data_IF_868070943453
#
_entry.id   IF_868070943453
#
_cell.length_a   1.000
_cell.length_b   1.000
_cell.length_c   1.000
_cell.angle_alpha   90.00
_cell.angle_beta   90.00
_cell.angle_gamma   90.00
#
_symmetry.space_group_name_H-M   'P 1'
#
loop_
_entity.id
_entity.type
_entity.pdbx_description
1 polymer ?
#
# COMPACT_ATOMS: atom_id res chain seq x y z
N UNK A 1 8.55 10.69 15.64
CA UNK A 1 7.74 10.67 16.93
C UNK A 1 7.43 9.71 17.97
N UNK A 2 7.60 10.21 19.07
CA UNK A 2 7.21 9.43 20.60
C UNK A 2 5.90 9.88 20.93
N UNK A 3 5.08 8.52 21.47
CA UNK A 3 3.55 8.15 21.22
C UNK A 3 3.46 7.76 22.63
N UNK A 4 2.55 8.33 23.69
CA UNK A 4 2.43 7.82 24.80
C UNK A 4 2.05 6.33 24.65
N UNK A 5 2.50 5.05 25.61
CA UNK A 5 2.00 4.24 25.27
C UNK A 5 0.98 3.76 26.44
N UNK A 6 -0.25 4.43 26.08
CA UNK A 6 -1.47 4.30 26.81
C UNK A 6 -3.30 4.32 26.52
N UNK A 7 -3.96 4.18 27.18
CA UNK A 7 -5.14 3.94 26.58
C UNK A 7 -5.90 4.72 25.66
N UNK A 8 -5.51 6.04 25.63
CA UNK A 8 -6.24 7.35 25.19
C UNK A 8 -5.51 7.59 23.68
N UNK A 9 -4.05 7.26 23.34
CA UNK A 9 -3.95 7.31 21.99
C UNK A 9 -3.93 6.09 21.21
N UNK A 10 -4.12 4.47 21.91
CA UNK A 10 -3.95 3.38 21.01
C UNK A 10 -5.45 3.01 20.89
N UNK A 11 -5.77 2.37 19.99
CA UNK A 11 -6.93 1.58 19.92
C UNK A 11 -6.68 0.16 20.79
N UNK A 12 -8.01 -0.06 21.28
CA UNK A 12 -8.06 -1.78 21.66
C UNK A 12 -9.25 -2.63 21.53
N UNK A 13 -8.38 -3.50 21.10
CA UNK A 13 -8.72 -5.19 20.62
C UNK A 13 -7.79 -5.14 19.49
N UNK A 14 -8.50 -5.92 18.30
CA UNK A 14 -8.31 -6.34 17.30
C UNK A 14 -8.63 -5.65 15.74
N UNK A 15 -8.04 -4.93 15.13
CA UNK A 15 -8.12 -4.15 14.04
C UNK A 15 -8.35 -5.15 13.08
N UNK A 16 -9.57 -5.10 12.32
CA UNK A 16 -9.27 -5.84 11.25
C UNK A 16 -8.84 -5.54 10.00
N UNK A 17 -8.67 -6.61 8.97
CA UNK A 17 -8.30 -6.05 7.41
C UNK A 17 -8.78 -4.76 7.24
N UNK A 18 -10.50 -5.18 7.14
CA UNK A 18 -11.16 -3.68 6.17
C UNK A 18 -10.93 -2.54 7.01
N UNK A 19 -10.70 -2.66 7.91
CA UNK A 19 -10.77 -1.03 9.24
C UNK A 19 -9.52 -0.69 9.03
N UNK A 20 -8.40 -1.63 8.64
CA UNK A 20 -6.57 -0.99 8.56
C UNK A 20 -6.45 -0.74 7.19
N UNK A 21 -7.16 -1.19 6.14
CA UNK A 21 -7.03 -0.78 4.50
C UNK A 21 -8.12 0.96 5.05
N UNK A 22 -9.13 0.74 5.30
CA UNK A 22 -9.87 2.31 5.35
C UNK A 22 -9.35 3.08 6.24
N UNK A 23 -8.81 2.81 7.46
CA UNK A 23 -7.48 4.17 8.08
C UNK A 23 -6.53 4.11 7.55
N UNK A 24 -5.77 3.41 6.42
CA UNK A 24 -4.11 3.11 5.43
C UNK A 24 -4.72 4.42 4.75
N UNK A 25 -5.82 4.13 4.14
CA UNK A 25 -5.89 4.58 2.66
C UNK A 25 -7.23 5.85 2.65
N UNK A 26 -7.41 6.71 3.54
CA UNK A 26 -8.77 7.78 4.05
C UNK A 26 -8.87 8.57 3.02
N UNK A 27 -7.84 9.24 2.85
CA UNK A 27 -7.33 10.65 1.79
C UNK A 27 -7.22 9.97 0.20
N UNK A 28 -6.74 8.87 0.29
CA UNK A 28 -7.13 8.49 -0.98
C UNK A 28 -8.10 7.79 -1.63
N UNK A 29 -9.09 7.21 -0.79
CA UNK A 29 -10.10 6.93 -1.18
C UNK A 29 -10.62 7.93 -1.52
N UNK A 30 -10.59 9.26 -0.35
CA UNK A 30 -11.86 10.34 -0.85
C UNK A 30 -11.46 10.64 -2.19
N UNK A 31 -10.21 11.10 -2.44
CA UNK A 31 -9.53 11.27 -3.82
C UNK A 31 -10.46 10.54 -4.90
N UNK A 32 -9.97 9.44 -4.51
CA UNK A 32 -10.68 8.31 -6.05
C UNK A 32 -12.59 8.65 -5.90
N UNK A 33 -12.54 8.50 -4.87
CA UNK A 33 -14.48 8.82 -4.68
C UNK A 33 -14.39 9.95 -5.39
N UNK A 34 -13.59 11.47 -5.29
CA UNK A 34 -14.12 13.00 -6.13
C UNK A 34 -14.18 12.92 -7.53
N UNK A 35 -13.02 11.96 -8.08
CA UNK A 35 -12.64 11.69 -9.04
C UNK A 35 -13.70 11.17 -10.22
N UNK A 36 -14.32 9.89 -9.31
CA UNK A 36 -15.48 9.48 -10.17
C UNK A 36 -16.59 9.85 -10.18
N UNK A 37 -16.96 10.75 -8.97
CA UNK A 37 -18.20 11.15 -9.03
C UNK A 37 -18.20 12.27 -10.21
N UNK A 38 -16.86 12.96 -10.43
CA UNK A 38 -16.65 13.99 -11.58
C UNK A 38 -16.88 13.53 -12.47
N UNK A 39 -17.11 11.96 -12.94
CA UNK A 39 -17.19 11.36 -14.09
C UNK A 39 -15.47 11.18 -14.68
N UNK A 40 -14.56 11.43 -13.80
CA UNK A 40 -13.39 10.83 -14.54
C UNK A 40 -13.14 9.54 -14.05
N UNK A 41 -12.58 8.67 -15.11
CA UNK A 41 -12.30 7.15 -15.09
C UNK A 41 -10.59 7.11 -14.32
N UNK A 42 -10.94 6.51 -13.09
CA UNK A 42 -9.64 6.19 -12.26
C UNK A 42 -8.91 4.91 -12.34
N UNK A 43 -7.47 4.54 -12.58
CA UNK A 43 -6.82 4.09 -12.48
C UNK A 43 -6.20 3.87 -11.01
N UNK A 44 -6.09 2.86 -10.01
CA UNK A 44 -5.50 2.44 -9.07
C UNK A 44 -4.39 1.38 -9.14
N UNK A 45 -3.34 2.01 -8.70
CA UNK A 45 -1.94 1.15 -8.97
C UNK A 45 -2.01 0.50 -6.90
N UNK A 46 -2.35 -0.75 -7.18
CA UNK A 46 -2.14 -1.46 -5.84
C UNK A 46 -1.89 -2.51 -6.18
N UNK A 47 -0.92 -3.49 -4.90
CA UNK A 47 -0.93 -4.67 -4.65
C UNK A 47 -2.25 -5.39 -4.70
N UNK A 48 -2.18 -6.76 -5.19
CA UNK A 48 -3.29 -7.40 -5.49
C UNK A 48 -4.16 -7.64 -3.96
N UNK A 49 -3.47 -8.18 -3.43
CA UNK A 49 -3.98 -7.93 -1.69
C UNK A 49 -5.08 -6.96 -1.12
N UNK A 50 -4.70 -6.23 -1.48
CA UNK A 50 -5.54 -4.82 -1.61
C UNK A 50 -6.95 -4.27 -2.29
N UNK A 51 -7.27 -5.07 -3.35
CA UNK A 51 -8.13 -5.10 -4.64
C UNK A 51 -9.27 -4.83 -4.11
N UNK A 52 -9.54 -5.85 -3.51
CA UNK A 52 -10.63 -6.56 -3.43
C UNK A 52 -11.62 -5.31 -1.79
N UNK A 53 -10.68 -5.14 -1.08
CA UNK A 53 -10.70 -4.61 0.17
C UNK A 53 -10.83 -2.68 -0.27
N UNK A 54 -10.13 -2.19 -0.88
CA UNK A 54 -10.18 -1.07 -1.71
C UNK A 54 -11.34 -0.76 -2.51
N UNK A 55 -11.74 -1.52 -3.29
CA UNK A 55 -13.28 -1.78 -4.03
C UNK A 55 -14.74 -1.81 -3.46
N UNK A 56 -14.40 -2.50 -2.03
CA UNK A 56 -15.78 -2.37 -1.04
C UNK A 56 -15.83 -1.56 -0.32
N UNK A 57 -14.54 -0.66 0.28
CA UNK A 57 -14.55 0.20 0.63
C UNK A 57 -15.70 1.73 -0.45
N UNK A 58 -14.75 1.82 -1.52
CA UNK A 58 -15.14 2.59 -2.26
C UNK A 58 -16.74 2.37 -3.02
N UNK A 59 -17.02 1.23 -3.72
CA UNK A 59 -18.38 0.86 -3.76
C UNK A 59 -19.40 1.05 -2.64
N UNK A 60 -19.06 0.95 -1.38
CA UNK A 60 -19.80 1.87 -0.07
C UNK A 60 -20.28 3.38 -0.45
N UNK A 61 -19.11 3.90 -0.38
CA UNK A 61 -18.90 5.30 -0.34
C UNK A 61 -19.73 5.74 -1.43
N UNK A 62 -19.03 5.00 -2.80
CA UNK A 62 -20.01 5.42 -3.60
C UNK A 62 -21.64 4.90 -4.33
N UNK A 63 -21.93 4.18 -3.56
CA UNK A 63 -23.51 3.47 -3.57
C UNK A 63 -23.92 4.85 -2.45
N UNK A 64 -23.48 5.04 -0.78
CA UNK A 64 -23.87 5.55 0.24
C UNK A 64 -23.77 7.42 -0.05
N UNK A 65 -23.03 7.76 -1.18
CA UNK A 65 -23.47 9.71 -0.98
C UNK A 65 -24.20 9.69 -2.09
N UNK A 66 -24.03 11.00 -2.70
CA UNK A 66 -25.09 11.98 -3.76
C UNK A 66 -24.84 12.91 -4.39
N UNK A 67 -25.12 11.86 -5.43
CA UNK A 67 -26.14 11.41 -6.23
C UNK A 67 -25.29 10.09 -5.68
N UNK A 68 -25.92 8.86 -5.53
CA UNK A 68 -25.54 7.18 -5.40
C UNK A 68 -25.17 6.93 -6.61
N UNK A 69 -23.88 6.26 -6.77
CA UNK A 69 -22.91 5.55 -7.88
C UNK A 69 -23.42 4.31 -8.10
N UNK A 70 -23.90 3.62 -9.35
CA UNK A 70 -23.79 2.18 -9.27
C UNK A 70 -22.52 1.74 -9.87
N UNK A 71 -21.57 0.69 -8.79
CA UNK A 71 -20.80 0.34 -9.59
C UNK A 71 -20.93 -1.34 -10.16
N UNK A 72 -20.77 -1.60 -11.08
CA UNK A 72 -20.80 -2.83 -12.36
C UNK A 72 -19.93 -3.46 -12.32
N UNK A 73 -19.17 -4.54 -11.55
CA UNK A 73 -18.15 -5.12 -11.61
C UNK A 73 -17.93 -5.93 -12.71
N UNK A 74 -16.31 -5.86 -13.67
CA UNK A 74 -16.38 -7.11 -14.71
C UNK A 74 -15.86 -8.21 -13.65
N UNK A 75 -15.94 -9.24 -14.50
CA UNK A 75 -15.86 -10.61 -13.68
C UNK A 75 -15.52 -11.61 -15.09
N UNK A 76 -14.94 -12.54 -14.91
CA UNK A 76 -14.56 -14.01 -15.25
C UNK A 76 -15.30 -14.41 -15.06
N UNK A 77 -16.36 -14.69 -15.97
CA UNK A 77 -17.33 -16.32 -15.62
C UNK A 77 -15.99 -17.90 -14.86
N UNK A 78 -16.81 -18.27 -14.10
CA UNK A 78 -15.81 -19.81 -13.03
C UNK A 78 -15.38 -20.35 -14.94
N UNK A 79 -14.24 -20.66 -14.83
CA UNK A 79 -13.66 -21.54 -16.10
C UNK A 79 -14.41 -23.03 -16.34
N UNK A 80 -15.45 -23.39 -16.76
CA UNK A 80 -16.18 -23.91 -17.06
C UNK A 80 -16.68 -25.09 -18.73
N UNK A 81 -15.80 -24.14 -19.56
CA UNK A 81 -15.69 -24.47 -20.71
C UNK A 81 -14.38 -24.17 -21.72
N UNK A 82 -12.92 -24.70 -21.01
CA UNK A 82 -12.05 -24.27 -21.92
C UNK A 82 -11.52 -22.91 -22.29
N UNK A 83 -12.35 -22.13 -22.16
CA UNK A 83 -12.36 -20.41 -22.45
C UNK A 83 -10.93 -19.76 -21.56
N UNK A 84 -10.62 -18.88 -22.18
CA UNK A 84 -9.24 -18.06 -21.55
C UNK A 84 -9.86 -17.47 -20.67
N UNK A 85 -9.74 -17.40 -19.39
CA UNK A 85 -10.15 -15.97 -18.47
C UNK A 85 -9.92 -14.87 -18.79
N UNK A 86 -9.22 -14.51 -20.08
CA UNK A 86 -8.64 -13.17 -20.40
C UNK A 86 -10.22 -13.17 -20.97
N UNK A 87 -10.38 -14.07 -22.36
CA UNK A 87 -11.42 -13.74 -23.32
C UNK A 87 -12.64 -13.50 -22.30
N UNK A 88 -13.09 -14.38 -21.20
CA UNK A 88 -14.40 -14.41 -20.49
C UNK A 88 -14.82 -13.12 -20.00
N UNK A 89 -13.12 -12.09 -19.77
CA UNK A 89 -13.37 -11.11 -19.09
C UNK A 89 -13.53 -9.83 -19.80
N UNK A 90 -13.16 -10.06 -21.34
CA UNK A 90 -13.41 -9.64 -22.30
C UNK A 90 -15.05 -9.33 -22.51
N UNK A 91 -15.35 -10.58 -22.85
CA UNK A 91 -16.70 -10.70 -23.20
C UNK A 91 -17.88 -10.09 -22.18
N UNK A 92 -17.25 -10.21 -20.37
CA UNK A 92 -17.70 -9.56 -19.44
C UNK A 92 -17.79 -8.14 -19.72
N UNK A 93 -16.94 -7.41 -19.64
CA UNK A 93 -16.26 -6.01 -20.20
C UNK A 93 -17.40 -5.43 -21.29
N UNK A 94 -17.35 -6.19 -22.43
CA UNK A 94 -18.15 -5.83 -23.83
C UNK A 94 -19.97 -5.61 -23.59
N UNK A 95 -20.45 -6.56 -22.15
CA UNK A 95 -21.55 -6.64 -21.82
C UNK A 95 -22.21 -5.37 -20.82
N UNK A 96 -21.24 -5.31 -20.04
CA UNK A 96 -21.34 -4.29 -19.18
C UNK A 96 -21.29 -2.91 -19.94
N UNK A 97 -20.27 -2.73 -20.24
CA UNK A 97 -20.38 -1.35 -21.36
C UNK A 97 -21.64 -1.30 -22.35
N UNK A 98 -21.86 -2.30 -23.09
CA UNK A 98 -23.55 -1.88 -23.96
C UNK A 98 -24.57 -1.83 -22.96
N UNK A 99 -24.82 -3.05 -21.65
CA UNK A 99 -25.31 -2.53 -20.94
C UNK A 99 -25.91 -1.04 -20.34
N UNK A 100 -24.63 -0.49 -20.07
CA UNK A 100 -24.57 0.57 -19.50
C UNK A 100 -24.52 2.11 -20.38
N UNK A 101 -24.59 2.11 -21.92
CA UNK A 101 -24.48 2.88 -22.59
C UNK A 101 -25.70 3.98 -22.18
N UNK A 102 -25.41 5.76 -21.73
CA UNK A 102 -26.43 6.52 -21.65
C UNK A 102 -26.99 6.29 -19.92
N UNK A 103 -26.74 4.98 -19.80
CA UNK A 103 -27.21 5.22 -17.94
C UNK A 103 -26.15 6.10 -17.18
N UNK A 104 -26.52 7.11 -16.34
CA UNK A 104 -26.01 7.83 -15.77
C UNK A 104 -25.51 7.48 -14.41
N UNK A 105 -24.90 7.69 -13.75
CA UNK A 105 -23.99 7.45 -12.12
C UNK A 105 -23.56 5.90 -12.22
N UNK A 106 -23.39 5.57 -13.24
CA UNK A 106 -22.81 3.83 -13.11
C UNK A 106 -21.32 4.11 -13.40
N UNK A 107 -20.55 2.80 -12.53
CA UNK A 107 -19.28 2.65 -12.98
C UNK A 107 -18.94 1.49 -13.40
N UNK A 108 -18.28 1.05 -14.16
CA UNK A 108 -17.81 -0.10 -14.25
C UNK A 108 -16.27 -0.19 -13.89
N UNK A 109 -15.97 -1.60 -12.84
CA UNK A 109 -15.40 -1.80 -12.14
C UNK A 109 -14.48 -2.75 -12.80
N UNK A 110 -12.91 -2.89 -13.06
CA UNK A 110 -11.94 -3.89 -13.53
C UNK A 110 -11.27 -4.15 -12.37
N UNK A 111 -11.00 -5.48 -11.65
CA UNK A 111 -10.14 -5.37 -10.12
C UNK A 111 -8.75 -6.44 -10.62
N UNK A 112 -8.98 -6.63 -12.26
CA UNK A 112 -7.50 -7.15 -12.73
C UNK A 112 -7.31 -6.62 -13.91
N UNK A 113 -7.02 -5.06 -14.34
CA UNK A 113 -6.50 -4.48 -15.34
C UNK A 113 -5.60 -5.28 -15.99
N UNK A 114 -4.26 -5.47 -15.05
CA UNK A 114 -3.02 -6.02 -15.56
C UNK A 114 -3.01 -7.39 -16.63
N UNK A 115 -4.08 -7.88 -15.80
CA UNK A 115 -4.24 -9.71 -16.44
C UNK A 115 -5.07 -9.34 -18.18
N UNK A 116 -5.11 -8.28 -18.56
CA UNK A 116 -5.68 -7.70 -19.94
C UNK A 116 -4.67 -7.38 -20.81
N UNK A 117 -3.38 -7.15 -20.28
CA UNK A 117 -2.09 -6.52 -20.34
C UNK A 117 -0.71 -7.04 -20.40
N UNK A 118 -1.27 -8.51 -19.74
CA UNK A 118 0.31 -9.40 -19.80
C UNK A 118 0.62 -10.03 -21.36
N UNK A 119 1.30 -8.94 -21.96
CA UNK A 119 2.13 -9.70 -23.37
C UNK A 119 3.62 -9.82 -22.61
N UNK A 120 3.88 -10.72 -23.91
CA UNK A 120 5.36 -11.01 -23.62
C UNK A 120 6.27 -10.28 -24.88
N UNK A 121 5.29 -9.56 -25.54
CA UNK A 121 5.94 -8.83 -26.95
C UNK A 121 5.19 -7.36 -26.58
N UNK A 122 5.93 -6.39 -27.47
CA UNK A 122 6.10 -4.86 -27.87
C UNK A 122 4.64 -5.11 -28.90
N UNK A 123 4.04 -5.70 -28.97
CA UNK A 123 2.45 -5.56 -29.63
C UNK A 123 1.28 -6.05 -28.48
N UNK A 124 0.53 -5.34 -28.87
CA UNK A 124 -0.74 -5.51 -28.08
C UNK A 124 -1.82 -6.53 -27.99
N UNK A 125 -2.20 -7.38 -27.07
CA UNK A 125 -2.54 -8.39 -27.48
C UNK A 125 -4.13 -8.19 -27.94
N UNK A 126 -4.60 -9.30 -28.07
CA UNK A 126 -5.47 -9.38 -28.77
C UNK A 126 -7.14 -8.80 -27.76
N UNK A 127 -6.37 -9.92 -26.61
CA UNK A 127 -7.45 -9.16 -25.29
C UNK A 127 -7.66 -7.66 -24.93
N UNK A 128 -6.30 -7.02 -25.42
CA UNK A 128 -5.78 -5.79 -24.77
C UNK A 128 -6.54 -5.14 -25.60
N UNK A 129 -7.17 -5.33 -27.37
CA UNK A 129 -7.26 -4.33 -28.12
C UNK A 129 -8.50 -4.34 -28.49
N UNK A 130 -9.36 -5.55 -27.59
CA UNK A 130 -10.70 -5.65 -27.48
C UNK A 130 -11.29 -4.91 -26.43
N UNK A 131 -10.62 -4.63 -25.40
CA UNK A 131 -10.30 -3.68 -23.80
C UNK A 131 -10.81 -2.70 -24.07
N UNK A 132 -9.46 -2.53 -25.21
CA UNK A 132 -9.44 -1.12 -25.60
C UNK A 132 -10.88 -0.49 -26.71
N UNK A 133 -10.88 -1.05 -27.53
CA UNK A 133 -12.11 -1.02 -28.38
C UNK A 133 -13.78 -0.83 -27.28
N UNK A 134 -13.82 -2.13 -26.29
CA UNK A 134 -15.03 -1.64 -25.30
C UNK A 134 -15.12 -0.07 -24.96
N UNK A 135 -14.01 0.05 -24.21
CA UNK A 135 -14.16 1.38 -23.12
C UNK A 135 -13.74 2.66 -24.41
N UNK A 136 -13.17 2.38 -25.14
CA UNK A 136 -13.69 3.79 -26.54
C UNK A 136 -14.78 3.96 -26.64
N UNK A 137 -15.62 3.01 -26.61
CA UNK A 137 -17.27 2.99 -27.30
C UNK A 137 -18.05 4.28 -26.65
N UNK A 138 -17.79 4.48 -25.14
CA UNK A 138 -19.24 5.66 -25.09
C UNK A 138 -17.79 6.49 -23.66
N UNK A 139 -17.17 7.55 -23.95
CA UNK A 139 -16.27 8.55 -23.18
C UNK A 139 -17.12 9.12 -22.34
N UNK A 140 -18.53 9.00 -22.08
CA UNK A 140 -19.18 9.36 -20.95
C UNK A 140 -19.18 8.52 -20.04
N UNK A 141 -18.93 7.05 -19.98
CA UNK A 141 -18.48 5.97 -19.18
C UNK A 141 -17.40 6.18 -17.89
N UNK A 142 -17.90 5.80 -16.86
CA UNK A 142 -16.92 5.77 -16.45
C UNK A 142 -15.95 4.73 -15.70
N UNK A 143 -14.89 4.78 -15.42
CA UNK A 143 -14.24 3.32 -15.10
C UNK A 143 -13.93 3.64 -13.99
N UNK A 144 -13.43 2.52 -13.48
CA UNK A 144 -12.62 2.23 -12.30
C UNK A 144 -11.49 1.31 -12.52
N UNK A 145 -9.93 1.05 -12.47
CA UNK A 145 -9.07 -0.33 -12.48
C UNK A 145 -8.59 -0.35 -11.58
N UNK A 146 -7.84 -1.66 -11.43
CA UNK A 146 -6.82 -1.64 -10.41
C UNK A 146 -6.18 -2.56 -11.37
N UNK A 147 -4.50 -2.09 -10.87
CA UNK A 147 -3.74 -2.57 -11.38
C UNK A 147 -2.74 -2.77 -10.56
N UNK A 148 -1.74 -4.49 -10.54
CA UNK A 148 -0.73 -4.71 -9.83
C UNK A 148 0.65 -3.99 -10.35
N UNK A 149 1.06 -3.01 -8.94
CA UNK A 149 2.37 -2.29 -9.55
C UNK A 149 3.99 -3.68 -10.15
N UNK A 150 3.75 -4.57 -9.95
CA UNK A 150 4.66 -5.40 -10.64
C UNK A 150 4.41 -5.52 -12.00
N UNK A 151 3.38 -5.43 -12.58
CA UNK A 151 2.86 -5.59 -14.04
C UNK A 151 2.95 -4.06 -14.81
N UNK A 152 3.71 -4.41 -15.90
CA UNK A 152 3.35 -3.29 -16.91
C UNK A 152 2.05 -3.58 -17.54
N UNK A 153 1.43 -2.20 -17.82
CA UNK A 153 0.55 -2.15 -18.43
C UNK A 153 1.07 -1.62 -20.20
N UNK A 154 0.87 -1.56 -20.94
CA UNK A 154 0.90 -1.08 -22.21
C UNK A 154 0.49 0.72 -22.35
N UNK A 155 1.38 1.39 -22.65
CA UNK A 155 0.53 2.90 -22.64
C UNK A 155 -0.59 3.23 -23.06
N UNK A 156 -1.09 2.31 -24.52
CA UNK A 156 -2.14 2.54 -24.53
C UNK A 156 -3.74 2.06 -24.22
N UNK A 157 -3.32 1.48 -22.81
CA UNK A 157 -4.48 1.06 -21.84
C UNK A 157 -4.31 2.22 -20.46
N UNK A 158 -3.48 2.63 -20.34
CA UNK A 158 -3.08 3.78 -19.42
C UNK A 158 -4.08 5.23 -19.80
N UNK A 159 -3.70 5.14 -20.99
CA UNK A 159 -4.45 6.21 -21.74
C UNK A 159 -5.65 6.69 -21.64
N UNK A 160 -6.32 5.51 -21.33
CA UNK A 160 -8.45 5.40 -21.54
C UNK A 160 -8.48 6.15 -20.16
N UNK A 161 -7.30 5.83 -19.04
CA UNK A 161 -7.82 6.80 -17.78
C UNK A 161 -7.35 8.33 -17.61
N UNK A 162 -8.30 8.95 -17.36
CA UNK A 162 -8.19 10.53 -17.07
C UNK A 162 -7.23 10.60 -16.03
N UNK A 163 -7.56 9.76 -14.85
CA UNK A 163 -6.31 10.00 -13.62
C UNK A 163 -5.78 8.50 -12.92
N UNK A 164 -4.56 8.19 -12.69
CA UNK A 164 -3.96 7.65 -11.76
C UNK A 164 -3.77 7.92 -10.49
N UNK A 165 -3.95 6.81 -9.58
CA UNK A 165 -3.41 6.87 -8.29
C UNK A 165 -2.65 5.76 -7.91
N UNK A 166 -1.01 6.22 -7.69
CA UNK A 166 -0.61 5.07 -6.63
C UNK A 166 -0.54 4.81 -5.10
N UNK A 167 -0.83 3.29 -4.60
CA UNK A 167 -1.40 3.18 -3.58
C UNK A 167 0.12 2.40 -2.94
N UNK A 168 1.06 2.98 -3.19
CA UNK A 168 2.24 2.10 -2.49
C UNK A 168 2.72 2.17 -0.68
N UNK A 169 2.79 0.96 0.06
CA UNK A 169 2.96 1.27 1.36
C UNK A 169 1.99 1.71 2.49
N UNK A 170 2.15 2.26 3.70
CA UNK A 170 1.56 2.89 4.69
C UNK A 170 2.27 4.22 4.42
N UNK A 171 1.96 5.31 4.60
CA UNK A 171 2.22 6.71 4.98
C UNK A 171 2.44 6.46 6.63
N UNK A 172 3.48 7.30 7.16
CA UNK A 172 4.17 7.69 8.43
C UNK A 172 3.18 8.14 9.87
N UNK A 173 2.56 9.06 8.77
CA UNK A 173 1.37 9.68 9.28
C UNK A 173 0.75 9.01 10.01
N UNK A 174 -0.10 8.00 8.80
CA UNK A 174 -1.17 7.01 9.49
C UNK A 174 -0.84 5.92 10.06
N UNK A 175 0.14 5.42 10.19
CA UNK A 175 1.31 4.50 10.57
C UNK A 175 0.71 3.87 12.45
N UNK A 176 0.84 5.07 13.16
CA UNK A 176 0.53 4.97 14.58
C UNK A 176 -0.95 4.50 14.89
N UNK A 177 -2.27 4.96 14.08
CA UNK A 177 -3.38 4.91 14.34
C UNK A 177 -3.43 3.46 13.71
N UNK A 178 -3.11 2.91 13.26
CA UNK A 178 -2.84 1.30 12.81
C UNK A 178 -2.15 0.58 13.87
N UNK A 179 -1.70 1.01 15.07
CA UNK A 179 -1.29 0.24 16.16
C UNK A 179 -2.05 0.04 17.05
N UNK A 180 -2.12 -0.73 17.45
CA UNK A 180 -3.14 -1.37 19.03
C UNK A 180 -2.43 -0.89 20.39
N UNK A 181 -2.84 -0.73 20.93
CA UNK A 181 -2.60 -0.56 22.55
C UNK A 181 -1.51 -1.94 23.01
N UNK A 182 -1.99 -2.92 22.54
CA UNK A 182 -1.19 -4.50 22.32
C UNK A 182 0.06 -4.12 22.23
N UNK A 183 0.03 -4.25 20.55
CA UNK A 183 0.81 -4.14 19.54
C UNK A 183 2.22 -3.25 20.11
N UNK A 184 1.51 -1.72 20.40
CA UNK A 184 2.12 -0.65 21.18
C UNK A 184 3.23 -1.28 22.16
N UNK A 185 2.79 -2.19 23.03
CA UNK A 185 3.85 -3.11 24.66
C UNK A 185 4.80 -3.57 23.91
N UNK A 186 5.06 -4.55 22.88
CA UNK A 186 6.11 -5.04 22.21
C UNK A 186 6.59 -4.27 21.41
N UNK A 187 6.88 -2.42 21.54
CA UNK A 187 7.53 -1.95 20.81
C UNK A 187 8.46 -1.08 21.42
N UNK A 188 7.36 -0.46 22.34
CA UNK A 188 7.98 0.27 24.21
C UNK A 188 7.10 0.11 25.60
N UNK A 189 7.90 0.60 26.33
CA UNK A 189 7.46 0.54 27.57
C UNK A 189 6.46 1.44 27.98
N UNK A 190 6.69 3.11 28.02
CA UNK A 190 6.09 4.34 28.39
C UNK A 190 6.18 4.74 26.96
N UNK A 191 6.71 4.51 25.82
CA UNK A 191 5.85 5.31 24.32
C UNK A 191 6.62 4.26 23.15
N UNK A 192 5.67 4.69 22.28
CA UNK A 192 6.35 4.09 21.04
C UNK A 192 6.69 5.13 19.99
N UNK A 193 8.23 4.82 19.52
CA UNK A 193 8.98 5.41 18.55
C UNK A 193 8.48 5.44 17.66
N UNK A 194 7.37 5.75 16.88
CA UNK A 194 6.90 5.38 15.30
C UNK A 194 7.74 5.80 14.23
N UNK A 195 8.74 6.58 14.09
CA UNK A 195 9.79 6.52 13.76
C UNK A 195 10.55 5.45 13.83
N UNK A 196 11.04 4.55 14.31
CA UNK A 196 11.75 3.38 14.43
C UNK A 196 10.76 2.45 13.90
N UNK A 197 10.08 2.24 14.19
CA UNK A 197 8.54 1.31 13.69
C UNK A 197 8.46 1.37 12.02
N UNK A 198 8.78 2.69 11.37
CA UNK A 198 8.48 2.87 10.18
C UNK A 198 9.56 2.37 9.50
N UNK A 199 10.75 2.81 10.06
CA UNK A 199 11.83 1.43 9.13
C UNK A 199 11.56 0.59 8.54
N UNK A 200 10.73 -0.13 9.88
CA UNK A 200 11.03 -1.88 9.23
C UNK A 200 9.44 -2.11 8.31
N UNK A 201 8.53 -0.99 8.29
CA UNK A 201 7.51 -1.26 7.62
C UNK A 201 7.38 -0.37 6.58
N UNK A 202 8.15 0.35 6.31
CA UNK A 202 8.42 1.49 5.34
C UNK A 202 8.21 0.62 4.16
N UNK A 203 7.20 0.80 2.96
CA UNK A 203 7.12 -0.05 1.85
C UNK A 203 6.03 -1.32 2.25
N UNK A 204 5.76 -1.87 2.88
CA UNK A 204 4.70 -2.87 3.36
C UNK A 204 3.28 -1.86 3.25
N UNK A 205 2.06 -3.07 2.60
CA UNK A 205 0.82 -2.32 2.96
C UNK A 205 0.17 -2.94 3.70
N UNK A 206 -1.30 -2.19 4.31
CA UNK A 206 -2.12 -2.17 5.45
C UNK A 206 -2.16 -3.49 5.85
N UNK A 207 -3.04 -4.73 4.91
CA UNK A 207 -2.93 -6.04 5.29
C UNK A 207 -1.71 -7.05 5.52
N UNK A 208 -0.90 -6.93 4.68
CA UNK A 208 1.13 -7.07 5.59
C UNK A 208 1.16 -6.74 6.44
N UNK A 209 0.76 -5.55 7.09
CA UNK A 209 1.16 -4.73 8.28
C UNK A 209 0.50 -5.80 9.20
N UNK A 210 -0.93 -6.01 9.31
CA UNK A 210 -1.49 -6.67 10.06
C UNK A 210 -1.77 -7.67 10.30
N UNK A 211 -1.05 -8.99 8.90
CA UNK A 211 -1.00 -9.94 9.42
C UNK A 211 0.61 -10.20 10.16
N UNK A 212 1.91 -9.10 10.04
CA UNK A 212 3.06 -8.79 10.48
C UNK A 212 2.53 -8.65 12.09
N UNK A 213 1.89 -7.28 12.52
CA UNK A 213 1.11 -7.23 13.92
C UNK A 213 0.65 -8.89 14.65
N UNK A 214 0.21 -9.60 13.75
CA UNK A 214 -0.71 -10.24 14.55
C UNK A 214 0.44 -11.28 14.94
N UNK A 215 1.76 -11.89 14.21
CA UNK A 215 2.82 -12.18 14.76
C UNK A 215 3.45 -11.86 15.86
N UNK A 216 3.73 -10.57 15.63
CA UNK A 216 4.48 -9.81 16.76
C UNK A 216 3.46 -9.87 18.04
N UNK A 217 2.57 -9.89 18.24
CA UNK A 217 1.61 -10.14 19.38
C UNK A 217 2.07 -11.44 20.45
N UNK A 218 2.92 -12.29 19.49
CA UNK A 218 3.31 -13.95 19.82
C UNK A 218 4.33 -13.32 20.96
N UNK A 219 5.05 -12.37 21.17
CA UNK A 219 6.05 -11.80 21.89
C UNK A 219 5.60 -11.14 22.99
N UNK A 220 5.73 -11.76 23.95
CA UNK A 220 5.59 -11.14 25.08
C UNK A 220 5.88 -9.52 25.54
N UNK A 221 4.94 -8.58 26.01
CA UNK A 221 5.17 -7.17 26.24
C UNK A 221 6.02 -7.05 27.03
N UNK A 222 7.44 -5.92 26.93
CA UNK A 222 8.19 -5.32 27.31
C UNK A 222 8.27 -4.83 28.42
N UNK A 223 7.06 -4.35 28.77
CA UNK A 223 7.04 -3.70 30.02
C UNK A 223 6.70 -5.28 31.31
N UNK A 224 6.35 -6.39 30.90
CA UNK A 224 6.05 -7.53 31.85
C UNK A 224 7.45 -8.24 31.65
N UNK A 225 8.56 -7.64 31.30
CA UNK A 225 10.16 -7.89 31.05
C UNK A 225 10.92 -7.59 32.24
N UNK A 226 11.74 -7.91 32.79
CA UNK A 226 12.94 -7.80 33.59
C UNK A 226 13.65 -6.30 32.17
N UNK A 227 14.34 -5.24 32.88
CA UNK A 227 15.27 -4.53 31.80
C UNK A 227 16.05 -5.10 31.14
N UNK A 228 17.01 -5.89 31.53
CA UNK A 228 17.72 -6.75 31.01
C UNK A 228 17.69 -7.12 29.64
N UNK A 229 16.29 -8.59 29.99
CA UNK A 229 15.72 -8.87 28.93
C UNK A 229 14.76 -8.38 27.67
N UNK A 230 14.55 -6.75 28.44
CA UNK A 230 13.50 -6.33 27.16
C UNK A 230 14.72 -5.96 25.69
N UNK A 231 15.67 -5.51 25.89
CA UNK A 231 16.56 -5.40 24.79
C UNK A 231 16.47 -6.53 24.16
N UNK A 232 16.86 -7.74 24.48
CA UNK A 232 17.01 -8.79 23.95
C UNK A 232 15.82 -9.54 23.20
N UNK A 233 14.81 -9.16 23.35
CA UNK A 233 13.37 -8.99 22.95
C UNK A 233 12.83 -8.39 21.89
N UNK A 234 13.30 -6.87 22.03
CA UNK A 234 13.13 -5.88 21.38
C UNK A 234 14.46 -6.40 19.94
N UNK A 235 15.28 -6.77 20.02
CA UNK A 235 16.44 -7.44 19.27
C UNK A 235 15.39 -8.91 18.53
N UNK A 236 14.84 -9.18 18.81
CA UNK A 236 14.18 -10.42 18.11
C UNK A 236 13.07 -10.09 17.39
N UNK A 237 12.18 -9.00 18.02
CA UNK A 237 11.49 -8.42 17.00
C UNK A 237 11.42 -7.78 15.96
N UNK A 238 12.74 -6.92 16.12
CA UNK A 238 13.38 -6.26 15.17
C UNK A 238 13.99 -7.22 13.93
N UNK A 239 14.23 -8.28 14.16
CA UNK A 239 14.97 -9.32 13.54
C UNK A 239 13.56 -9.87 12.75
N UNK A 240 12.72 -10.05 13.13
CA UNK A 240 11.39 -11.27 12.93
C UNK A 240 10.82 -9.71 11.77
N UNK A 241 10.61 -8.93 12.26
CA UNK A 241 10.41 -7.80 11.31
C UNK A 241 11.47 -7.14 10.09
N UNK A 242 12.08 -7.64 9.70
CA UNK A 242 13.10 -7.24 9.01
C UNK A 242 13.43 -8.49 8.19
N UNK A 243 12.94 -9.52 8.51
CA UNK A 243 13.08 -10.94 8.13
C UNK A 243 11.62 -10.99 7.00
N UNK A 244 10.50 -10.48 7.82
CA UNK A 244 8.89 -10.97 7.43
C UNK A 244 8.71 -9.77 5.90
N UNK A 245 9.77 -8.58 5.84
CA UNK A 245 9.12 -6.66 5.48
C UNK A 245 10.26 -6.73 3.98
N UNK A 246 11.70 -7.96 4.38
CA UNK A 246 12.63 -7.97 3.23
C UNK A 246 11.58 -8.54 1.93
N UNK A 247 11.74 -7.62 1.27
CA UNK A 247 11.29 -8.01 -0.50
C UNK A 247 12.41 -8.78 -1.31
N UNK A 248 11.88 -9.56 -1.70
CA UNK A 248 12.75 -10.07 -3.20
C UNK A 248 13.81 -11.16 -2.83
N UNK A 249 14.25 -11.76 -2.01
CA UNK A 249 15.58 -12.34 -1.55
C UNK A 249 16.92 -11.49 -1.80
N UNK A 250 16.47 -10.58 -0.57
CA UNK A 250 17.73 -9.61 -0.53
C UNK A 250 18.03 -10.14 0.82
N UNK A 251 18.91 -10.90 0.81
CA UNK A 251 19.83 -11.59 1.83
C UNK A 251 20.76 -10.28 2.07
N UNK A 252 20.55 -9.99 3.47
CA UNK A 252 21.29 -8.78 4.46
C UNK A 252 22.70 -9.47 4.44
N UNK A 253 23.82 -8.99 4.04
CA UNK A 253 24.81 -9.89 4.88
C UNK A 253 24.96 -8.84 6.09
N UNK A 254 25.60 -10.16 7.03
CA UNK A 254 25.82 -9.47 8.40
C UNK A 254 27.42 -9.35 8.14
N UNK A 255 27.35 -8.40 7.47
CA UNK A 255 29.09 -7.75 7.41
C UNK A 255 29.10 -6.51 8.45
N UNK A 256 30.00 -6.37 9.59
CA UNK A 256 30.31 -5.56 9.90
C UNK A 256 31.44 -4.53 9.38
N UNK A 257 31.07 -2.86 9.22
CA UNK A 257 32.06 -2.31 8.56
C UNK A 257 33.40 -2.39 8.72
N UNK A 258 33.58 -2.58 10.00
CA UNK A 258 34.90 -2.49 10.80
C UNK A 258 35.36 -4.00 11.25
N UNK A 259 34.54 -4.63 11.18
CA UNK A 259 34.84 -6.25 11.26
C UNK A 259 35.58 -7.23 9.97
N UNK A 260 34.35 -6.90 9.39
CA UNK A 260 34.25 -7.81 8.09
C UNK A 260 34.71 -7.14 6.59
N UNK A 261 35.19 -5.90 6.52
CA UNK A 261 35.46 -5.22 5.71
C UNK A 261 37.07 -4.75 5.84
N UNK A 262 38.01 -5.63 5.42
CA UNK A 262 39.49 -4.54 5.00
C UNK A 262 39.64 -3.53 4.54
N UNK A 263 40.20 -2.59 4.98
CA UNK A 263 40.68 -1.44 4.17
C UNK A 263 39.56 -0.26 4.52
N UNK A 264 40.04 0.85 3.07
CA UNK A 264 39.15 1.54 3.10
C UNK A 264 38.81 2.60 4.09
N UNK A 265 39.54 2.99 4.80
CA UNK A 265 39.12 3.59 5.91
C UNK A 265 38.94 5.10 6.06
N UNK A 266 39.15 6.03 4.87
CA UNK A 266 38.84 7.35 4.36
C UNK A 266 37.48 7.14 3.93
N UNK A 267 36.78 6.42 3.20
CA UNK A 267 35.82 5.86 3.08
C UNK A 267 34.59 5.49 3.98
N UNK A 268 35.10 4.81 4.73
CA UNK A 268 34.32 4.01 6.12
C UNK A 268 34.01 5.02 7.07
N UNK A 269 35.35 6.28 7.17
CA UNK A 269 34.86 7.35 8.21
C UNK A 269 33.93 8.40 7.49
N UNK A 270 34.50 8.68 6.18
CA UNK A 270 33.48 9.66 5.23
C UNK A 270 31.78 8.92 5.06
N UNK A 271 31.23 7.82 5.32
CA UNK A 271 30.26 7.18 5.55
C UNK A 271 29.79 7.02 6.86
N UNK A 272 30.36 6.67 7.93
CA UNK A 272 30.08 7.49 9.41
C UNK A 272 29.88 8.66 9.57
N UNK A 273 30.63 9.86 9.21
CA UNK A 273 30.71 11.26 9.80
C UNK A 273 29.49 11.47 8.51
N UNK A 274 29.53 10.99 7.41
CA UNK A 274 28.68 12.18 6.76
C UNK A 274 26.58 11.50 6.07
N UNK A 275 27.01 10.03 6.88
CA UNK A 275 25.49 9.33 6.87
C UNK A 275 24.89 8.74 8.45
N UNK A 276 25.96 7.82 8.70
CA UNK A 276 25.06 7.48 9.70
C UNK A 276 25.23 8.57 10.73
N UNK A 277 25.70 9.13 11.41
CA UNK A 277 25.84 10.23 12.24
C UNK A 277 24.53 11.06 12.22
N UNK A 278 24.52 11.67 10.88
CA UNK A 278 22.93 11.73 10.14
C UNK A 278 21.63 11.31 10.48
N UNK A 279 22.14 9.62 10.21
CA UNK A 279 21.27 8.97 10.42
C UNK A 279 20.76 8.59 11.66
N UNK A 280 21.78 8.62 12.80
CA UNK A 280 21.59 8.48 14.58
C UNK A 280 21.27 9.99 15.18
N UNK A 281 21.12 10.75 14.41
CA UNK A 281 20.82 11.74 14.69
C UNK A 281 19.19 12.40 14.59
N UNK A 282 19.15 11.63 13.13
CA UNK A 282 17.39 11.53 13.18
C UNK A 282 16.71 10.08 14.10
N UNK A 283 17.33 9.31 15.26
CA UNK A 283 16.94 8.57 16.13
C UNK A 283 16.89 9.48 17.58
N UNK A 284 17.43 10.75 17.70
CA UNK A 284 17.09 11.53 18.54
C UNK A 284 15.78 12.22 18.67
N UNK A 285 14.86 12.48 19.84
CA UNK A 285 13.62 12.64 20.12
C UNK A 285 13.46 14.33 19.60
N UNK A 286 14.76 14.88 19.55
CA UNK A 286 14.78 16.17 19.66
C UNK A 286 14.60 16.59 18.20
N UNK A 287 14.52 15.73 17.02
CA UNK A 287 14.64 15.87 15.66
C UNK A 287 13.31 15.90 15.04
N UNK A 288 12.77 15.03 15.84
CA UNK A 288 10.99 14.32 15.25
C UNK A 288 10.02 15.90 15.01
N UNK A 289 10.20 17.39 15.76
CA UNK A 289 9.55 18.67 15.38
C UNK A 289 10.76 19.20 14.19
N UNK A 290 12.07 19.16 14.06
CA UNK A 290 12.62 19.58 12.65
C UNK A 290 12.47 18.74 11.76
N UNK A 291 12.30 17.73 11.61
CA UNK A 291 11.92 17.14 10.13
C UNK A 291 10.59 17.16 9.37
N UNK A 292 9.99 17.75 9.89
CA UNK A 292 8.52 18.07 9.70
C UNK A 292 8.90 19.79 8.78
N UNK A 293 9.48 19.91 9.40
CA UNK A 293 9.70 22.02 8.54
C UNK A 293 11.06 21.81 7.72
N UNK A 294 11.84 20.71 7.68
CA UNK A 294 12.64 20.29 6.67
C UNK A 294 12.14 19.67 5.40
N UNK A 295 11.26 18.66 5.87
CA UNK A 295 10.73 17.72 4.59
C UNK A 295 9.65 18.83 3.63
N UNK A 296 9.44 19.91 4.46
CA UNK A 296 8.30 20.91 3.69
C UNK A 296 9.33 21.87 3.03
N UNK A 297 10.87 22.09 3.79
CA UNK A 297 11.65 23.11 2.41
C UNK A 297 12.14 22.50 1.17
N UNK A 298 12.88 21.13 1.33
CA UNK A 298 13.28 20.08 0.68
C UNK A 298 12.50 20.33 -0.98
N UNK A 299 12.82 20.74 -1.29
CA UNK A 299 12.15 20.77 -3.56
C UNK A 299 11.71 19.01 -3.79
N UNK A 300 10.42 19.05 -3.48
CA UNK A 300 10.09 17.98 -4.20
C UNK A 300 10.23 17.89 -5.89
N UNK A 301 11.20 16.85 -6.19
CA UNK A 301 11.16 16.87 -7.65
C UNK A 301 12.25 17.00 -7.99
N UNK A 302 13.76 16.40 -8.15
CA UNK A 302 14.79 15.94 -8.91
C UNK A 302 14.72 14.48 -9.50
#
# INVERSE_FOLDING_TARGET
MFIPIDKEHFQHGKISFQASVKAAYEQDLDWIESMLRSGLSVRVVAEKSLTLMLYTELRSRLHNGSPGMRCVLVQSPPSGQGRSFMHGMVEDLWNRVNDLIGEENSIVVMPHLDLLATTTETTLGTPAREAIAAMAQDPELTFLAFSDPSLKLPQAIEDLFDVHRELIGIRRDVLPQLVTYEEAQRFGVDQLNSYRLYKYVSGIHAVKLRKLMARILEYPPLISLPPDERVEEKRKIERTLRDMTLLGGMELPSVDIDEDIGGYEKVKKQIKEELLEILKIREDPQWADLGEELEETLPRGI
#
